data_IF_620028767647
#
_entry.id   IF_620028767647
#
_cell.length_a   1.000
_cell.length_b   1.000
_cell.length_c   1.000
_cell.angle_alpha   90.00
_cell.angle_beta   90.00
_cell.angle_gamma   90.00
#
_symmetry.space_group_name_H-M   'P 1'
#
loop_
_entity.id
_entity.type
_entity.pdbx_description
1 polymer ?
#
# COMPACT_ATOMS: atom_id res chain seq x y z
N UNK A 1 7.33 -8.65 92.44
CA UNK A 1 8.34 -7.32 92.02
C UNK A 1 9.52 -8.01 91.54
N UNK A 2 9.43 -7.82 90.04
CA UNK A 2 10.74 -7.81 89.42
C UNK A 2 10.26 -7.58 87.85
N UNK A 3 10.71 -5.92 87.79
CA UNK A 3 9.82 -5.79 86.39
C UNK A 3 10.75 -5.76 84.89
N UNK A 4 10.54 -6.04 83.97
CA UNK A 4 11.25 -6.42 83.03
C UNK A 4 12.12 -5.12 82.29
N UNK A 5 12.86 -5.17 81.38
CA UNK A 5 13.35 -4.18 81.24
C UNK A 5 12.16 -3.43 80.12
N UNK A 6 12.07 -1.82 79.93
CA UNK A 6 11.21 -1.39 78.97
C UNK A 6 11.81 -1.40 77.81
N UNK A 7 11.31 -1.53 76.64
CA UNK A 7 11.87 -1.67 75.02
C UNK A 7 11.43 -0.18 74.94
N UNK A 8 12.26 0.43 74.25
CA UNK A 8 12.47 1.51 73.86
C UNK A 8 11.15 2.29 72.42
N UNK A 9 10.57 3.10 72.88
CA UNK A 9 9.45 3.53 71.99
C UNK A 9 9.76 3.10 70.39
N UNK A 10 8.97 2.90 69.93
CA UNK A 10 9.14 2.77 68.15
C UNK A 10 8.81 4.48 67.39
N UNK A 11 9.87 4.73 66.74
CA UNK A 11 10.29 6.45 66.77
C UNK A 11 8.54 6.07 65.18
N UNK A 12 7.56 6.76 64.34
CA UNK A 12 7.67 6.69 64.00
C UNK A 12 8.06 7.11 62.70
N UNK A 13 8.10 5.97 61.56
CA UNK A 13 9.15 6.35 60.55
C UNK A 13 8.58 7.76 59.68
N UNK A 14 8.97 8.26 59.76
CA UNK A 14 8.82 9.54 58.64
C UNK A 14 8.29 8.73 57.24
N UNK A 15 7.42 9.48 56.84
CA UNK A 15 7.92 9.21 55.22
C UNK A 15 8.63 9.70 54.40
N UNK A 16 9.36 8.50 54.12
CA UNK A 16 10.92 9.14 53.30
C UNK A 16 10.35 10.09 52.31
N UNK A 17 10.25 10.84 51.75
CA UNK A 17 9.80 11.84 50.94
C UNK A 17 10.83 10.73 49.21
N UNK A 18 10.01 10.46 48.64
CA UNK A 18 10.30 9.53 47.59
C UNK A 18 11.65 10.52 46.83
N UNK A 19 12.54 9.61 46.25
CA UNK A 19 13.76 11.04 46.08
C UNK A 19 12.64 11.40 44.32
N UNK A 20 13.06 12.82 44.66
CA UNK A 20 12.42 13.78 43.92
C UNK A 20 13.74 13.94 42.50
N UNK A 21 13.61 13.30 41.20
CA UNK A 21 13.89 13.89 40.18
C UNK A 21 14.75 15.28 40.45
N UNK A 22 15.82 15.24 39.80
CA UNK A 22 17.20 16.29 39.62
C UNK A 22 16.22 16.99 38.30
N UNK A 23 16.18 18.20 38.49
CA UNK A 23 15.53 19.10 37.52
C UNK A 23 16.38 18.92 35.82
N UNK A 24 16.90 18.39 35.95
CA UNK A 24 18.03 17.42 34.59
C UNK A 24 17.31 16.20 34.04
N UNK A 25 16.99 15.54 35.31
CA UNK A 25 16.79 14.38 35.09
C UNK A 25 14.94 14.52 34.33
N UNK A 26 14.21 15.42 34.67
CA UNK A 26 13.01 15.83 34.11
C UNK A 26 12.68 16.64 32.58
N UNK A 27 13.74 17.45 32.46
CA UNK A 27 14.07 17.99 31.14
C UNK A 27 14.64 17.21 30.42
N UNK A 28 15.74 15.73 30.36
CA UNK A 28 15.80 15.21 29.88
C UNK A 28 14.68 13.65 29.28
N UNK A 29 14.19 13.38 29.86
CA UNK A 29 12.75 12.33 29.79
C UNK A 29 11.67 13.69 29.03
N UNK A 30 11.19 14.81 29.18
CA UNK A 30 10.93 15.89 28.17
C UNK A 30 11.03 15.81 27.23
N UNK A 31 12.67 15.88 26.98
CA UNK A 31 13.39 16.26 25.71
C UNK A 31 13.63 14.96 24.70
N UNK A 32 13.15 13.35 25.69
CA UNK A 32 13.35 12.48 24.83
C UNK A 32 11.96 12.01 24.33
N UNK A 33 10.91 12.21 25.09
CA UNK A 33 9.51 12.45 24.73
C UNK A 33 9.14 12.51 23.72
N UNK A 34 10.03 13.63 22.78
CA UNK A 34 9.71 14.52 21.71
C UNK A 34 10.42 13.89 20.73
N UNK A 35 11.91 14.14 20.90
CA UNK A 35 12.99 13.78 20.16
C UNK A 35 13.38 12.62 19.00
N UNK A 36 13.00 11.82 20.31
CA UNK A 36 13.19 10.01 20.35
C UNK A 36 12.15 9.62 19.07
N UNK A 37 10.78 9.72 19.74
CA UNK A 37 9.78 9.44 18.76
C UNK A 37 9.55 9.56 17.59
N UNK A 38 10.34 11.43 17.51
CA UNK A 38 10.29 11.72 15.84
C UNK A 38 11.30 11.77 15.06
N UNK A 39 12.54 11.44 15.70
CA UNK A 39 13.64 10.76 14.95
C UNK A 39 13.36 9.40 14.41
N UNK A 40 12.94 8.31 14.99
CA UNK A 40 12.68 7.10 14.66
C UNK A 40 11.53 7.37 13.43
N UNK A 41 10.34 7.63 14.04
CA UNK A 41 9.22 7.81 12.31
C UNK A 41 9.65 8.96 11.25
N UNK A 42 10.33 9.73 11.66
CA UNK A 42 10.84 10.57 10.50
C UNK A 42 12.46 9.33 9.71
N UNK A 43 12.61 8.33 9.68
CA UNK A 43 13.46 8.38 9.27
C UNK A 43 13.02 6.44 8.57
N UNK A 44 11.78 6.55 9.56
CA UNK A 44 10.64 5.42 9.19
C UNK A 44 9.48 6.05 7.76
N UNK A 45 9.36 6.99 7.97
CA UNK A 45 8.37 8.18 6.91
C UNK A 45 9.41 8.02 5.56
N UNK A 46 10.41 8.45 5.94
CA UNK A 46 11.21 8.65 4.66
C UNK A 46 11.58 7.23 3.71
N UNK A 47 11.53 6.33 4.92
CA UNK A 47 12.22 4.91 4.46
C UNK A 47 10.76 4.34 3.63
N UNK A 48 9.59 4.57 3.78
CA UNK A 48 8.16 4.20 3.33
C UNK A 48 8.05 4.98 2.31
N UNK A 49 8.45 6.02 1.98
CA UNK A 49 8.09 7.33 1.00
C UNK A 49 9.42 6.80 0.00
N UNK A 50 10.11 6.17 0.17
CA UNK A 50 11.39 5.69 -1.03
C UNK A 50 10.54 4.30 -1.28
N UNK A 51 9.87 3.46 -0.37
CA UNK A 51 8.83 2.54 -1.43
C UNK A 51 7.64 2.75 -1.99
N UNK A 52 7.35 3.50 -1.55
CA UNK A 52 5.61 4.01 -2.54
C UNK A 52 6.72 4.77 -3.72
N UNK A 53 7.14 5.44 -4.12
CA UNK A 53 8.08 5.71 -5.06
C UNK A 53 8.63 5.05 -5.93
N UNK A 54 9.04 3.74 -5.24
CA UNK A 54 9.81 2.55 -5.93
C UNK A 54 9.13 1.74 -6.18
N UNK A 55 8.09 1.69 -6.72
CA UNK A 55 6.84 0.84 -6.50
C UNK A 55 6.44 -0.85 -7.36
N UNK A 56 7.26 -0.39 -8.26
CA UNK A 56 6.89 -1.59 -9.35
C UNK A 56 8.20 -2.62 -9.12
N UNK A 57 9.59 -2.30 -8.64
CA UNK A 57 10.94 -3.34 -8.73
C UNK A 57 11.04 -3.92 -6.91
N UNK A 58 10.04 -3.73 -5.76
CA UNK A 58 10.59 -3.58 -4.66
C UNK A 58 9.81 -4.77 -3.89
N UNK A 59 10.07 -5.97 -3.94
CA UNK A 59 9.61 -7.21 -3.27
C UNK A 59 9.87 -7.22 -1.82
N UNK A 60 9.16 -8.36 -1.25
CA UNK A 60 8.98 -8.75 0.45
C UNK A 60 10.77 -7.87 1.50
N UNK A 61 11.41 -8.66 0.74
CA UNK A 61 12.62 -8.30 1.42
C UNK A 61 12.73 -6.66 1.82
N UNK A 62 12.11 -6.00 1.01
CA UNK A 62 12.34 -4.06 1.01
C UNK A 62 11.50 -4.01 2.65
N UNK A 63 10.36 -4.39 2.48
CA UNK A 63 9.54 -4.18 3.72
C UNK A 63 10.08 -4.77 5.21
N UNK A 64 10.65 -6.26 4.47
CA UNK A 64 11.25 -6.61 5.93
C UNK A 64 12.87 -5.68 6.43
N UNK A 65 13.17 -5.42 5.46
CA UNK A 65 14.55 -4.24 6.19
C UNK A 65 14.21 -3.05 7.12
N UNK A 66 13.06 -2.84 5.96
CA UNK A 66 12.24 -1.42 7.28
C UNK A 66 11.90 -1.74 8.64
N UNK A 67 11.57 -2.76 8.58
CA UNK A 67 10.93 -3.34 9.81
C UNK A 67 12.51 -3.81 10.99
N UNK A 68 13.27 -4.11 10.34
CA UNK A 68 15.10 -4.39 10.92
C UNK A 68 15.53 -3.18 11.21
N UNK A 69 15.20 -2.51 10.37
CA UNK A 69 15.85 -0.83 10.93
C UNK A 69 15.08 -0.70 11.47
N UNK A 70 13.66 -0.54 11.69
CA UNK A 70 13.09 0.45 13.03
C UNK A 70 13.37 -0.45 14.28
N UNK A 71 13.52 -1.73 14.51
CA UNK A 71 13.88 -2.35 15.18
C UNK A 71 15.39 -2.18 16.24
N UNK A 72 16.10 -2.04 15.32
CA UNK A 72 17.55 -1.09 15.47
C UNK A 72 17.75 0.06 16.34
N UNK A 73 16.51 0.71 15.13
CA UNK A 73 16.68 2.02 15.84
C UNK A 73 15.85 2.19 17.04
N UNK A 74 14.85 1.88 17.41
CA UNK A 74 13.70 1.78 18.57
C UNK A 74 15.18 0.76 19.80
N UNK A 75 15.32 -0.40 19.21
CA UNK A 75 16.41 -0.51 20.14
C UNK A 75 17.96 -0.14 20.90
N UNK A 76 18.72 1.08 19.40
CA UNK A 76 19.68 1.46 19.84
C UNK A 76 19.22 2.90 20.99
N UNK A 77 18.08 3.48 20.53
CA UNK A 77 17.38 4.27 21.68
C UNK A 77 16.89 4.34 23.15
N UNK A 78 16.19 3.41 22.79
CA UNK A 78 16.14 2.48 24.10
C UNK A 78 16.70 2.43 25.19
N UNK A 79 18.36 1.57 24.71
CA UNK A 79 19.58 1.10 25.27
C UNK A 79 20.54 2.95 25.88
N UNK A 80 20.03 3.52 25.19
CA UNK A 80 20.86 4.48 25.08
C UNK A 80 20.08 5.62 26.03
N UNK A 81 18.52 5.67 26.12
CA UNK A 81 18.13 6.46 26.99
C UNK A 81 18.23 5.81 28.39
N UNK A 82 17.95 4.37 28.43
CA UNK A 82 18.48 3.58 29.59
C UNK A 82 19.69 4.10 30.39
N UNK A 83 20.52 4.08 29.79
CA UNK A 83 22.14 4.75 29.93
C UNK A 83 22.22 5.95 31.08
N UNK A 84 21.36 6.90 30.00
CA UNK A 84 21.35 8.51 30.51
C UNK A 84 20.50 8.59 31.72
N UNK A 85 19.94 7.77 31.78
CA UNK A 85 18.53 7.90 33.19
C UNK A 85 19.22 7.30 34.20
N UNK A 86 19.94 6.08 33.76
CA UNK A 86 21.01 5.54 35.24
C UNK A 86 22.19 6.41 35.51
N UNK A 87 23.24 7.22 34.62
CA UNK A 87 23.95 7.93 34.93
C UNK A 87 23.12 9.15 35.84
N UNK A 88 22.22 9.75 35.65
CA UNK A 88 21.43 10.23 36.34
C UNK A 88 20.83 10.24 37.37
N UNK A 89 20.89 8.92 37.91
CA UNK A 89 20.20 8.47 39.28
C UNK A 89 18.68 8.67 39.33
N UNK A 90 18.11 8.38 38.06
CA UNK A 90 16.78 8.20 38.06
C UNK A 90 16.12 6.79 38.74
N UNK A 91 15.14 7.25 39.95
CA UNK A 91 14.54 5.46 40.33
C UNK A 91 13.63 4.93 39.57
N UNK A 92 14.12 3.61 39.45
CA UNK A 92 13.28 2.55 38.28
C UNK A 92 13.72 3.66 36.70
N UNK A 93 14.72 3.58 36.24
CA UNK A 93 15.27 4.26 34.78
C UNK A 93 14.52 2.76 33.91
N UNK A 94 14.23 1.84 33.78
CA UNK A 94 13.63 1.04 32.97
C UNK A 94 11.95 1.30 32.39
N UNK A 95 11.48 1.67 33.97
CA UNK A 95 10.25 2.09 33.32
C UNK A 95 9.64 3.01 32.09
N UNK A 96 10.44 4.13 32.27
CA UNK A 96 10.13 5.51 30.89
C UNK A 96 10.66 4.87 29.85
N UNK A 97 11.80 4.50 29.59
CA UNK A 97 12.01 3.94 28.58
C UNK A 97 11.74 2.77 27.62
N UNK A 98 10.63 1.82 28.08
CA UNK A 98 10.19 0.78 27.96
C UNK A 98 8.81 1.38 27.59
N UNK A 99 8.01 2.21 27.93
CA UNK A 99 6.60 2.75 27.47
C UNK A 99 7.30 3.75 26.34
N UNK A 100 8.02 4.20 26.09
CA UNK A 100 8.61 5.25 25.33
C UNK A 100 8.73 4.16 23.80
N UNK A 101 9.27 3.20 24.02
CA UNK A 101 9.78 2.31 22.82
C UNK A 101 8.59 1.50 22.84
N UNK A 102 7.60 1.01 23.33
CA UNK A 102 6.49 0.31 22.99
C UNK A 102 5.52 1.11 21.85
N UNK A 103 5.61 2.31 23.06
CA UNK A 103 4.68 3.62 21.56
C UNK A 103 5.02 3.59 20.58
N UNK A 104 6.60 3.89 19.98
CA UNK A 104 7.63 3.59 18.80
C UNK A 104 6.57 2.48 18.26
N UNK A 105 7.00 1.16 18.71
CA UNK A 105 6.57 0.35 18.09
C UNK A 105 5.49 0.00 17.78
N UNK A 106 4.80 0.11 18.43
CA UNK A 106 2.93 0.21 18.07
C UNK A 106 2.82 1.15 16.94
N UNK A 107 3.33 2.62 17.35
CA UNK A 107 3.32 3.32 15.58
C UNK A 107 3.83 3.07 14.43
N UNK A 108 5.01 2.40 14.81
CA UNK A 108 5.53 1.82 13.56
C UNK A 108 4.87 0.44 13.10
N UNK A 109 4.38 -0.15 13.47
CA UNK A 109 3.40 -1.71 13.31
C UNK A 109 2.48 -0.86 12.50
N UNK A 110 1.73 0.41 13.35
CA UNK A 110 0.54 0.67 12.55
C UNK A 110 1.25 1.35 10.86
N UNK A 111 2.24 1.77 11.18
CA UNK A 111 2.70 2.67 9.75
C UNK A 111 2.83 1.53 8.74
N UNK A 112 3.12 0.20 9.01
CA UNK A 112 3.48 -0.95 8.20
C UNK A 112 2.01 -1.79 7.56
N UNK A 113 1.01 -1.56 8.53
CA UNK A 113 0.00 -1.56 8.19
C UNK A 113 -0.37 -0.89 6.99
N UNK A 114 -0.73 0.33 7.26
CA UNK A 114 -0.97 1.59 6.58
C UNK A 114 -0.17 1.61 4.95
N UNK A 115 0.55 1.39 5.09
CA UNK A 115 1.50 1.07 4.04
C UNK A 115 1.25 -0.03 2.99
N UNK A 116 1.00 -1.14 3.93
CA UNK A 116 0.54 -2.01 3.14
C UNK A 116 -1.04 -1.88 2.47
N UNK A 117 -1.84 -1.27 3.21
CA UNK A 117 -3.16 -1.08 2.67
C UNK A 117 -2.81 0.46 1.63
N UNK A 118 -1.96 0.48 1.31
CA UNK A 118 -1.90 1.93 0.44
C UNK A 118 -2.59 3.15 0.71
N UNK A 119 -2.59 3.45 2.24
CA UNK A 119 -3.33 4.40 2.53
C UNK A 119 -2.48 5.75 2.59
N UNK A 120 -2.75 6.76 2.37
CA UNK A 120 -1.75 7.93 2.22
C UNK A 120 -2.19 8.35 3.96
N UNK A 121 -2.56 8.07 4.58
CA UNK A 121 -2.55 7.87 6.17
C UNK A 121 -1.08 7.67 6.89
N UNK A 122 -0.35 6.93 5.69
CA UNK A 122 1.13 6.88 6.11
C UNK A 122 2.10 8.21 6.07
N UNK A 123 1.42 9.03 5.62
CA UNK A 123 2.01 10.57 5.57
C UNK A 123 1.77 11.00 7.24
N UNK A 124 0.80 10.85 7.75
CA UNK A 124 0.89 11.25 9.18
C UNK A 124 1.48 10.53 10.42
N UNK A 125 2.34 9.58 10.18
CA UNK A 125 3.29 8.66 10.74
C UNK A 125 4.21 9.42 11.95
N UNK A 126 4.69 10.46 11.74
CA UNK A 126 5.55 12.06 12.69
C UNK A 126 4.71 11.81 13.71
N UNK A 127 3.59 12.39 13.11
CA UNK A 127 2.10 12.65 14.14
C UNK A 127 1.63 12.01 15.07
N UNK A 128 1.64 10.65 14.52
CA UNK A 128 0.45 9.59 15.44
C UNK A 128 1.41 8.92 16.41
N UNK A 129 3.19 8.76 15.91
CA UNK A 129 4.23 8.51 16.54
C UNK A 129 4.30 9.25 18.22
N UNK A 130 4.69 10.62 17.18
CA UNK A 130 4.28 11.39 18.70
C UNK A 130 3.58 11.57 19.71
N UNK A 131 1.88 11.77 18.94
CA UNK A 131 0.73 11.41 20.09
C UNK A 131 0.54 10.45 20.82
N UNK A 132 1.25 9.36 19.94
CA UNK A 132 1.56 7.77 21.34
C UNK A 132 1.95 7.98 22.23
N UNK A 133 3.83 8.76 21.76
CA UNK A 133 4.58 9.18 22.72
C UNK A 133 4.24 9.81 24.12
N UNK A 134 3.48 10.45 23.83
CA UNK A 134 2.98 11.68 24.36
C UNK A 134 1.93 10.73 25.37
N UNK A 135 1.02 10.24 25.19
CA UNK A 135 -0.15 9.71 25.77
C UNK A 135 0.74 8.45 26.68
N UNK A 136 1.28 8.23 26.16
CA UNK A 136 2.46 7.03 26.89
C UNK A 136 2.90 7.88 28.04
N UNK A 137 3.67 8.95 28.13
CA UNK A 137 4.10 9.85 29.00
C UNK A 137 3.17 10.38 29.98
N UNK A 138 1.77 10.54 29.58
CA UNK A 138 0.89 11.64 30.31
C UNK A 138 0.38 10.16 31.09
N UNK A 139 0.25 9.28 30.83
CA UNK A 139 -0.57 8.19 31.87
C UNK A 139 0.86 7.77 32.78
N UNK A 140 1.48 7.51 32.21
CA UNK A 140 2.88 7.05 33.15
C UNK A 140 3.04 7.92 34.52
N UNK A 141 3.12 9.73 33.86
CA UNK A 141 3.25 10.38 34.82
C UNK A 141 1.90 10.60 35.90
N UNK A 142 0.73 10.02 35.61
CA UNK A 142 -0.38 10.43 36.51
C UNK A 142 -0.79 9.05 37.18
N UNK A 143 -0.04 7.88 37.31
CA UNK A 143 -0.10 6.27 37.57
C UNK A 143 0.50 6.27 38.30
N UNK A 144 2.45 6.79 38.13
CA UNK A 144 3.25 6.42 38.65
C UNK A 144 3.52 6.60 40.11
N UNK A 145 2.42 7.62 40.77
CA UNK A 145 2.76 8.03 42.39
C UNK A 145 1.26 7.22 43.09
N UNK A 146 0.81 6.10 42.44
CA UNK A 146 -0.09 5.42 42.90
C UNK A 146 0.92 4.11 43.63
N UNK A 147 0.09 3.95 45.12
CA UNK A 147 0.59 2.32 45.50
C UNK A 147 0.38 1.24 44.96
N UNK A 148 -0.83 1.23 43.74
CA UNK A 148 -0.67 -0.07 42.35
C UNK A 148 -0.41 -0.15 41.65
N UNK A 149 1.04 0.54 41.36
CA UNK A 149 1.68 1.14 39.92
C UNK A 149 2.34 -0.23 39.18
N UNK A 150 1.87 -0.12 38.02
CA UNK A 150 1.77 -1.45 37.60
C UNK A 150 2.71 -1.19 36.23
N UNK A 151 3.19 -1.34 35.48
CA UNK A 151 4.00 -0.82 34.12
C UNK A 151 3.08 -1.38 32.74
N UNK A 152 1.98 -2.52 33.23
CA UNK A 152 1.08 -2.87 32.66
C UNK A 152 0.02 -1.68 31.94
N UNK A 153 -0.73 -1.18 33.31
CA UNK A 153 -1.73 -0.09 33.15
C UNK A 153 -1.21 1.43 32.50
N UNK A 154 0.62 1.49 32.47
CA UNK A 154 0.93 2.21 31.28
C UNK A 154 0.54 1.90 30.07
N UNK A 155 0.27 0.88 29.66
CA UNK A 155 0.89 0.36 28.45
C UNK A 155 -0.56 0.28 27.58
N UNK A 156 -1.52 -0.23 28.40
CA UNK A 156 -2.61 -0.07 28.15
C UNK A 156 -3.62 0.84 27.48
N UNK A 157 -3.47 1.83 27.78
CA UNK A 157 -3.93 3.18 26.57
C UNK A 157 -3.31 3.45 25.36
N UNK A 158 -2.22 3.03 25.40
CA UNK A 158 -1.27 3.22 24.38
C UNK A 158 -1.72 2.00 23.18
N UNK A 159 -1.72 0.58 23.74
CA UNK A 159 -2.40 -0.57 23.09
C UNK A 159 -3.57 -0.40 22.23
N UNK A 160 -4.74 0.06 23.32
CA UNK A 160 -5.97 0.35 22.84
C UNK A 160 -5.98 2.01 21.83
N UNK A 161 -5.22 2.67 22.23
CA UNK A 161 -5.46 3.35 20.81
C UNK A 161 -4.65 3.19 19.91
N UNK A 162 -3.55 2.23 19.53
CA UNK A 162 -3.07 1.53 18.53
C UNK A 162 -4.08 0.67 17.66
N UNK A 163 -4.89 -0.07 18.55
CA UNK A 163 -5.43 -1.31 17.67
C UNK A 163 -7.16 -0.13 17.52
N UNK A 164 -7.62 0.64 17.71
CA UNK A 164 -8.99 1.83 17.30
C UNK A 164 -8.28 2.29 16.14
N UNK A 165 -7.52 3.07 16.38
CA UNK A 165 -6.32 3.59 14.54
C UNK A 165 -6.37 2.75 13.83
N UNK A 166 -5.62 1.39 13.82
CA UNK A 166 -5.76 0.20 13.48
C UNK A 166 -7.20 0.02 12.70
N UNK A 167 -8.08 -0.33 13.39
CA UNK A 167 -9.49 -0.59 13.31
C UNK A 167 -10.28 0.72 12.41
N UNK A 168 -10.08 1.87 12.99
CA UNK A 168 -10.15 2.93 11.87
C UNK A 168 -9.60 3.15 10.20
N UNK A 169 -8.31 2.80 10.13
CA UNK A 169 -8.02 2.53 8.85
C UNK A 169 -8.76 1.09 7.79
N UNK A 170 -8.59 -0.10 8.69
CA UNK A 170 -8.95 -1.12 7.78
C UNK A 170 -10.70 -0.54 7.31
N UNK A 171 -11.64 -0.02 8.71
CA UNK A 171 -12.98 0.29 8.34
C UNK A 171 -12.92 1.44 7.02
N UNK A 172 -11.66 2.21 6.77
CA UNK A 172 -11.60 3.20 5.91
C UNK A 172 -11.37 2.58 4.34
N UNK A 173 -10.58 1.32 4.73
CA UNK A 173 -9.99 0.54 3.48
C UNK A 173 -11.12 0.08 2.97
N UNK A 174 -11.41 -1.07 3.74
CA UNK A 174 -12.53 -1.65 3.70
C UNK A 174 -14.22 -0.59 3.11
N UNK A 175 -14.14 0.69 3.85
CA UNK A 175 -15.34 1.60 2.83
C UNK A 175 -14.74 2.25 1.05
N UNK A 176 -13.68 2.52 0.49
CA UNK A 176 -13.11 2.76 -0.26
C UNK A 176 -13.23 1.93 -1.40
N UNK A 177 -12.66 0.29 -0.98
CA UNK A 177 -12.71 -1.12 -1.58
C UNK A 177 -14.70 -1.34 -1.60
N UNK A 178 -15.51 -0.78 -0.71
CA UNK A 178 -16.82 -1.25 -0.97
C UNK A 178 -16.97 0.08 -2.02
N UNK A 179 -16.97 1.39 -2.07
CA UNK A 179 -17.35 2.35 -2.89
C UNK A 179 -16.92 2.42 -4.65
N UNK A 180 -15.26 2.17 -4.57
CA UNK A 180 -14.63 1.42 -5.41
C UNK A 180 -16.10 0.87 -6.22
N UNK A 181 -15.87 -0.61 -5.61
CA UNK A 181 -16.99 -1.93 -6.55
C UNK A 181 -18.46 -0.74 -6.99
N UNK A 182 -18.88 -0.25 -5.67
CA UNK A 182 -20.50 0.51 -6.08
C UNK A 182 -20.09 1.17 -7.72
N UNK A 183 -19.32 1.98 -7.38
CA UNK A 183 -18.57 3.20 -8.56
C UNK A 183 -18.48 2.09 -9.70
N UNK A 184 -17.91 1.46 -9.77
CA UNK A 184 -17.57 0.61 -10.86
C UNK A 184 -18.42 -0.81 -11.10
N UNK A 185 -19.42 -1.10 -10.36
CA UNK A 185 -21.07 -1.44 -10.73
C UNK A 185 -21.70 -0.69 -11.25
N UNK A 186 -21.53 0.55 -10.73
CA UNK A 186 -22.55 1.93 -11.50
C UNK A 186 -22.20 2.07 -12.51
N UNK A 187 -21.11 2.28 -13.15
CA UNK A 187 -20.34 2.59 -14.75
C UNK A 187 -20.72 0.97 -15.75
N UNK A 188 -20.07 0.18 -15.05
CA UNK A 188 -20.65 -1.04 -15.50
C UNK A 188 -22.49 -1.33 -16.10
N UNK A 189 -23.00 -0.73 -15.59
CA UNK A 189 -24.24 -0.78 -15.25
C UNK A 189 -24.88 1.00 -16.51
N UNK A 190 -24.30 1.23 -16.22
CA UNK A 190 -24.41 2.81 -17.34
C UNK A 190 -23.67 2.67 -18.99
N UNK A 191 -22.82 1.64 -19.01
CA UNK A 191 -21.71 1.50 -20.04
C UNK A 191 -22.86 0.99 -21.10
N UNK A 192 -22.78 2.05 -22.39
CA UNK A 192 -23.62 1.73 -23.32
C UNK A 192 -23.66 0.12 -24.36
N UNK A 193 -22.18 0.24 -24.25
CA UNK A 193 -21.76 -1.13 -25.30
C UNK A 193 -21.83 -2.49 -24.91
N UNK A 194 -21.48 -3.16 -26.36
CA UNK A 194 -21.12 -4.81 -25.16
C UNK A 194 -19.76 -4.55 -24.65
N UNK A 195 -19.60 -4.70 -23.75
CA UNK A 195 -17.38 -5.38 -22.94
C UNK A 195 -17.52 -6.86 -23.68
N UNK A 196 -15.76 -6.76 -24.54
CA UNK A 196 -15.50 -7.76 -24.63
C UNK A 196 -14.71 -9.05 -23.54
N UNK A 197 -14.92 -9.87 -23.78
CA UNK A 197 -13.97 -11.22 -22.75
C UNK A 197 -13.23 -11.62 -23.38
N UNK A 198 -12.32 -11.88 -22.60
CA UNK A 198 -11.30 -13.11 -22.81
C UNK A 198 -11.62 -14.15 -22.07
N UNK A 199 -11.89 -15.18 -23.05
CA UNK A 199 -12.70 -16.70 -22.47
C UNK A 199 -11.35 -17.45 -22.67
N UNK A 200 -10.21 -17.66 -21.73
CA UNK A 200 -9.35 -18.28 -21.55
C UNK A 200 -9.34 -18.72 -20.22
N UNK A 201 -8.93 -19.65 -19.82
CA UNK A 201 -8.39 -20.33 -18.40
C UNK A 201 -7.25 -20.07 -18.26
N UNK A 202 -6.48 -19.86 -18.73
CA UNK A 202 -5.06 -19.60 -18.71
C UNK A 202 -4.75 -17.76 -18.71
N UNK A 203 -6.11 -17.10 -18.16
CA UNK A 203 -5.68 -15.63 -17.83
C UNK A 203 -6.94 -15.13 -17.07
N UNK A 204 -6.45 -14.55 -15.90
CA UNK A 204 -7.53 -14.23 -15.24
C UNK A 204 -7.66 -12.29 -15.10
N UNK A 205 -9.25 -12.24 -15.23
CA UNK A 205 -9.30 -10.81 -15.03
C UNK A 205 -8.58 -9.76 -13.92
N UNK A 206 -8.08 -8.86 -14.11
CA UNK A 206 -7.58 -7.86 -12.39
C UNK A 206 -7.79 -6.74 -11.92
N UNK A 207 -8.12 -6.03 -13.39
CA UNK A 207 -9.14 -4.85 -13.32
C UNK A 207 -9.89 -4.65 -14.49
N UNK A 208 -10.47 -3.44 -13.83
CA UNK A 208 -11.79 -3.15 -15.06
C UNK A 208 -11.56 -1.72 -15.11
N UNK A 209 -12.32 -1.10 -16.26
CA UNK A 209 -12.33 0.51 -16.11
C UNK A 209 -12.92 0.94 -16.89
N UNK A 210 -14.08 1.93 -16.83
CA UNK A 210 -14.46 2.74 -17.99
C UNK A 210 -13.98 3.95 -18.14
N UNK A 211 -14.14 4.69 -18.89
CA UNK A 211 -13.53 5.65 -19.86
C UNK A 211 -14.57 6.66 -20.55
N UNK A 212 -14.75 7.66 -19.94
CA UNK A 212 -16.64 8.31 -20.54
C UNK A 212 -15.55 9.91 -20.95
N UNK A 213 -14.51 10.32 -20.91
CA UNK A 213 -14.19 11.01 -21.54
C UNK A 213 -12.81 11.80 -21.49
N UNK A 214 -12.06 11.93 -22.41
CA UNK A 214 -10.73 12.34 -23.29
C UNK A 214 -10.55 13.57 -21.95
N UNK A 215 -11.64 14.25 -20.94
CA UNK A 215 -10.98 15.39 -20.08
C UNK A 215 -10.08 14.96 -19.31
N UNK A 216 -10.24 13.62 -18.76
CA UNK A 216 -8.90 12.68 -17.66
C UNK A 216 -7.66 13.10 -18.30
N UNK A 217 -7.14 12.96 -19.79
CA UNK A 217 -5.99 13.07 -20.25
C UNK A 217 -5.53 14.63 -20.83
N UNK A 218 -6.48 15.35 -20.14
CA UNK A 218 -6.51 16.95 -20.31
C UNK A 218 -6.41 17.50 -22.03
N UNK A 219 -7.26 16.42 -22.76
CA UNK A 219 -7.81 17.08 -24.26
C UNK A 219 -9.63 17.39 -23.96
N UNK A 220 -9.63 18.57 -24.10
CA UNK A 220 -10.92 19.04 -24.44
C UNK A 220 -11.30 18.62 -25.97
N UNK A 221 -12.29 17.07 -25.82
CA UNK A 221 -12.95 17.19 -27.07
C UNK A 221 -14.58 17.06 -27.31
N UNK A 222 -15.33 17.42 -27.99
CA UNK A 222 -16.86 17.87 -27.90
C UNK A 222 -17.50 16.33 -27.81
N UNK A 223 -17.10 15.53 -28.39
CA UNK A 223 -17.66 13.82 -28.35
C UNK A 223 -17.45 13.28 -27.08
N UNK A 224 -18.92 12.81 -27.23
CA UNK A 224 -18.58 11.65 -25.66
C UNK A 224 -18.13 10.19 -26.22
N UNK A 225 -16.76 10.05 -25.63
CA UNK A 225 -15.85 8.43 -25.67
C UNK A 225 -16.63 7.57 -24.60
N UNK A 226 -16.83 6.54 -25.36
CA UNK A 226 -16.75 5.30 -24.56
C UNK A 226 -15.66 4.63 -24.72
N UNK A 227 -15.25 3.85 -23.69
CA UNK A 227 -13.79 2.94 -23.56
C UNK A 227 -14.02 1.90 -22.57
N UNK A 228 -14.09 0.70 -22.66
CA UNK A 228 -14.25 -0.49 -21.21
C UNK A 228 -13.35 -1.10 -21.45
N UNK A 229 -12.24 -0.99 -20.45
CA UNK A 229 -10.53 -1.61 -20.22
C UNK A 229 -10.58 -2.25 -19.28
N UNK A 230 -10.18 -3.97 -19.88
CA UNK A 230 -10.23 -5.55 -18.91
C UNK A 230 -8.82 -5.69 -18.65
N UNK A 231 -7.79 -5.55 -17.83
CA UNK A 231 -6.87 -6.40 -17.28
C UNK A 231 -6.51 -7.36 -17.51
N UNK A 232 -5.91 -8.46 -17.93
CA UNK A 232 -5.84 -9.78 -17.79
C UNK A 232 -4.22 -9.89 -16.96
N UNK A 233 -3.81 -10.89 -16.09
CA UNK A 233 -2.81 -11.78 -15.65
C UNK A 233 -2.76 -13.04 -16.21
N UNK A 234 -1.82 -13.71 -16.27
CA UNK A 234 -1.44 -15.47 -16.30
C UNK A 234 -2.34 -15.26 -14.63
N UNK A 235 -3.22 -16.51 -15.19
CA UNK A 235 -3.95 -17.66 -14.18
C UNK A 235 -2.65 -18.22 -13.26
N UNK A 236 -1.94 -18.91 -13.63
CA UNK A 236 -0.21 -19.31 -12.97
C UNK A 236 0.66 -18.83 -13.24
N UNK A 237 1.05 -17.61 -12.48
CA UNK A 237 2.39 -16.76 -12.41
C UNK A 237 3.47 -17.60 -12.02
N UNK A 238 4.40 -17.28 -13.25
CA UNK A 238 5.70 -17.91 -13.73
C UNK A 238 7.02 -16.81 -13.16
N UNK A 239 7.82 -17.09 -12.55
CA UNK A 239 9.04 -15.94 -13.04
C UNK A 239 9.17 -15.42 -14.41
N UNK A 240 8.91 -16.20 -15.63
CA UNK A 240 9.51 -15.71 -16.48
C UNK A 240 7.96 -14.98 -17.27
N UNK A 241 7.06 -14.86 -16.29
CA UNK A 241 6.09 -13.97 -16.90
C UNK A 241 5.38 -12.87 -16.19
N UNK A 242 6.18 -12.62 -14.96
CA UNK A 242 6.34 -11.73 -13.82
C UNK A 242 6.00 -10.35 -14.33
N UNK A 243 4.90 -9.33 -13.84
CA UNK A 243 4.76 -8.13 -14.30
C UNK A 243 4.13 -8.29 -16.03
N UNK A 244 4.14 -9.44 -16.66
CA UNK A 244 3.61 -9.52 -17.74
C UNK A 244 1.90 -9.51 -17.68
N UNK A 245 1.32 -8.52 -18.72
CA UNK A 245 -0.57 -8.08 -18.27
C UNK A 245 -0.73 -8.35 -19.87
N UNK A 246 -2.06 -8.83 -19.95
CA UNK A 246 -2.79 -8.18 -21.63
C UNK A 246 -3.86 -7.14 -20.75
N UNK A 247 -3.84 -6.27 -21.75
CA UNK A 247 -5.03 -5.65 -21.88
C UNK A 247 -6.30 -5.90 -22.78
N UNK A 248 -7.33 -5.68 -22.50
CA UNK A 248 -8.38 -5.83 -23.79
C UNK A 248 -9.32 -4.67 -23.57
N UNK A 249 -9.47 -3.78 -24.92
CA UNK A 249 -9.87 -2.42 -24.60
C UNK A 249 -10.81 -2.55 -25.73
N UNK A 250 -12.09 -2.31 -24.91
CA UNK A 250 -13.73 -2.27 -26.04
C UNK A 250 -14.28 -0.67 -26.46
N UNK A 251 -14.50 -0.64 -27.61
CA UNK A 251 -14.82 1.15 -27.72
C UNK A 251 -15.99 0.84 -29.13
N UNK A 252 -16.43 1.86 -29.49
CA UNK A 252 -17.62 2.05 -30.15
C UNK A 252 -16.36 2.08 -31.48
N UNK A 253 -17.32 1.42 -32.63
CA UNK A 253 -16.60 2.05 -33.86
C UNK A 253 -16.60 3.12 -34.52
N UNK A 254 -17.38 3.98 -33.88
CA UNK A 254 -17.42 5.53 -34.06
C UNK A 254 -16.53 5.84 -33.78
N UNK A 255 -16.03 5.75 -32.36
CA UNK A 255 -15.23 6.26 -31.47
C UNK A 255 -13.93 6.26 -31.66
N UNK A 256 -13.60 4.59 -31.85
CA UNK A 256 -12.44 4.30 -32.71
C UNK A 256 -11.72 5.20 -33.66
N UNK A 257 -12.29 6.03 -34.21
CA UNK A 257 -12.31 7.23 -35.39
C UNK A 257 -11.30 6.15 -36.20
N UNK A 258 -10.32 7.29 -37.11
CA UNK A 258 -8.67 6.76 -37.44
C UNK A 258 -8.01 6.38 -36.84
N UNK A 259 -8.20 5.45 -35.65
CA UNK A 259 -7.32 4.75 -34.75
C UNK A 259 -6.76 3.80 -35.33
N UNK A 260 -6.53 3.32 -37.02
CA UNK A 260 -5.97 1.66 -37.79
C UNK A 260 -4.70 1.89 -37.67
N UNK A 261 -4.72 0.90 -36.70
CA UNK A 261 -3.86 -0.26 -36.30
C UNK A 261 -2.95 -1.06 -37.98
N UNK A 262 -3.87 -0.62 -38.52
CA UNK A 262 -3.99 -0.58 -40.28
C UNK A 262 -2.73 0.32 -40.88
N UNK A 263 -3.21 1.67 -40.95
CA UNK A 263 -2.19 3.25 -41.20
C UNK A 263 -0.72 3.08 -40.35
N UNK A 264 -0.57 2.19 -39.13
CA UNK A 264 0.40 1.83 -38.87
C UNK A 264 1.51 0.34 -39.04
N UNK A 265 0.66 -0.30 -39.77
CA UNK A 265 1.24 -1.32 -41.39
C UNK A 265 2.29 -0.89 -42.07
N UNK A 266 3.15 -1.22 -42.31
CA UNK A 266 4.17 -1.15 -43.14
C UNK A 266 3.43 -1.41 -44.79
N UNK A 267 2.86 -1.94 -45.08
CA UNK A 267 2.05 -1.91 -46.06
C UNK A 267 0.96 -0.65 -46.66
N UNK A 268 0.58 0.22 -45.33
CA UNK A 268 0.61 1.51 -45.41
C UNK A 268 1.20 2.89 -45.01
N UNK A 269 2.59 2.61 -45.09
CA UNK A 269 3.68 3.32 -45.08
C UNK A 269 4.08 3.74 -43.19
N UNK A 270 3.44 2.55 -42.56
CA UNK A 270 3.71 2.63 -41.45
C UNK A 270 4.75 1.76 -40.72
N UNK A 271 5.19 1.42 -39.95
CA UNK A 271 6.27 0.94 -39.00
C UNK A 271 6.33 -0.35 -38.49
N UNK A 272 4.65 -0.92 -38.43
CA UNK A 272 4.61 -1.97 -37.88
C UNK A 272 4.55 -3.19 -39.18
N UNK A 273 5.04 -4.01 -38.35
CA UNK A 273 4.51 -5.59 -39.12
C UNK A 273 2.70 -6.00 -39.08
N UNK A 274 2.15 -6.01 -39.88
CA UNK A 274 0.44 -6.60 -40.13
C UNK A 274 0.61 -7.55 -40.65
N UNK A 275 0.10 -8.47 -39.79
CA UNK A 275 -0.85 -10.20 -40.21
C UNK A 275 -2.32 -10.41 -40.09
N UNK A 276 -3.05 -10.65 -41.17
CA UNK A 276 -4.08 -10.89 -41.11
C UNK A 276 -4.64 -12.08 -41.08
N UNK A 277 -5.17 -12.49 -40.16
CA UNK A 277 -6.01 -13.64 -39.61
C UNK A 277 -7.58 -13.77 -39.08
N UNK A 278 -8.25 -13.86 -40.40
CA UNK A 278 -9.78 -14.15 -40.30
C UNK A 278 -10.20 -13.12 -40.29
N UNK A 279 -10.71 -12.69 -38.97
CA UNK A 279 -11.22 -11.73 -38.47
C UNK A 279 -10.43 -10.41 -37.87
N UNK A 280 -9.12 -10.65 -37.27
CA UNK A 280 -8.64 -10.89 -36.52
C UNK A 280 -6.67 -9.75 -36.95
N UNK A 281 -6.96 -8.95 -36.79
CA UNK A 281 -5.37 -8.13 -37.72
C UNK A 281 -4.61 -8.21 -36.46
N UNK A 282 -3.15 -8.77 -36.26
CA UNK A 282 -2.07 -8.86 -35.42
C UNK A 282 -1.16 -7.53 -35.97
N UNK A 283 -0.89 -6.79 -35.08
CA UNK A 283 0.13 -5.66 -35.64
C UNK A 283 1.68 -6.10 -34.52
N UNK A 284 2.71 -6.21 -34.80
CA UNK A 284 4.21 -6.06 -34.34
C UNK A 284 4.75 -4.96 -34.44
N UNK A 285 5.21 -4.05 -33.44
CA UNK A 285 6.68 -3.26 -33.37
C UNK A 285 7.63 -3.77 -32.90
N UNK A 286 8.59 -4.09 -33.67
CA UNK A 286 10.08 -4.68 -33.83
C UNK A 286 10.62 -3.54 -34.00
N UNK A 287 11.50 -3.32 -33.01
CA UNK A 287 13.04 -2.49 -32.77
C UNK A 287 14.20 -3.23 -32.34
N UNK A 288 14.85 -3.00 -33.56
CA UNK A 288 16.11 -3.61 -33.40
C UNK A 288 16.59 -4.80 -33.10
N UNK A 289 15.16 -5.99 -33.91
CA UNK A 289 14.81 -7.26 -33.48
C UNK A 289 14.20 -7.69 -32.25
N UNK A 290 13.98 -6.74 -31.51
CA UNK A 290 13.06 -7.23 -30.51
C UNK A 290 11.15 -6.52 -30.68
N UNK A 291 10.54 -7.63 -30.18
CA UNK A 291 9.18 -7.16 -30.07
C UNK A 291 9.00 -6.73 -29.03
N UNK A 292 8.42 -5.11 -29.13
CA UNK A 292 8.85 -4.09 -28.16
C UNK A 292 6.60 -3.91 -27.89
N UNK A 293 6.35 -4.34 -28.72
CA UNK A 293 4.51 -4.23 -28.47
C UNK A 293 3.68 -5.24 -29.85
N UNK A 294 2.58 -5.52 -28.67
CA UNK A 294 2.05 -6.11 -30.29
C UNK A 294 0.56 -6.42 -29.78
N UNK A 295 -0.18 -5.92 -30.63
CA UNK A 295 -1.49 -6.19 -30.40
C UNK A 295 -2.44 -7.00 -31.86
N UNK A 296 -3.53 -7.26 -31.04
CA UNK A 296 -4.70 -7.78 -31.96
C UNK A 296 -5.97 -7.43 -31.68
N UNK A 297 -6.81 -6.44 -33.20
CA UNK A 297 -7.89 -6.44 -33.46
C UNK A 297 -8.86 -6.62 -34.00
N UNK A 298 -9.98 -7.09 -33.19
CA UNK A 298 -10.94 -7.92 -33.56
C UNK A 298 -12.39 -6.57 -34.12
N UNK A 299 -13.19 -7.24 -34.43
CA UNK A 299 -14.12 -6.37 -34.98
C UNK A 299 -15.52 -6.98 -34.93
N UNK A 300 -16.53 -6.26 -33.62
CA UNK A 300 -17.84 -7.27 -33.39
C UNK A 300 -18.68 -5.67 -34.23
N UNK A 301 -20.50 -6.31 -34.14
CA UNK A 301 -20.99 -5.89 -34.98
C UNK A 301 -21.33 -4.27 -34.33
N UNK A 302 -21.13 -3.64 -33.05
CA UNK A 302 -21.09 -2.44 -32.82
C UNK A 302 -19.83 -1.69 -31.66
N UNK A 303 -18.87 -2.89 -31.91
CA UNK A 303 -17.51 -2.25 -30.96
C UNK A 303 -16.12 -2.39 -32.02
N UNK A 304 -15.26 -2.08 -31.54
CA UNK A 304 -13.96 -2.62 -31.90
C UNK A 304 -13.31 -2.87 -30.77
N UNK A 305 -12.05 -3.99 -30.87
CA UNK A 305 -12.36 -4.87 -29.51
C UNK A 305 -10.73 -4.44 -29.44
N UNK A 306 -9.37 -4.22 -29.06
CA UNK A 306 -8.05 -4.21 -29.49
C UNK A 306 -7.54 -5.67 -27.91
N UNK A 307 -6.66 -6.29 -28.21
CA UNK A 307 -6.40 -7.06 -27.40
C UNK A 307 -4.54 -6.28 -27.45
N UNK A 308 -3.70 -6.17 -26.60
CA UNK A 308 -2.98 -5.34 -26.49
C UNK A 308 -2.19 -6.33 -25.07
N UNK A 309 -0.54 -6.65 -25.74
CA UNK A 309 0.52 -7.27 -24.70
C UNK A 309 1.21 -5.81 -24.04
N UNK A 310 1.02 -5.88 -22.76
CA UNK A 310 1.77 -4.95 -22.20
C UNK A 310 3.54 -5.73 -21.60
N UNK A 311 4.17 -5.29 -21.86
CA UNK A 311 5.93 -5.70 -20.98
C UNK A 311 5.78 -4.51 -20.05
N UNK A 312 6.61 -5.14 -18.92
CA UNK A 312 7.26 -4.95 -17.82
C UNK A 312 8.45 -4.02 -17.93
N UNK A 313 8.65 -2.53 -17.89
CA UNK A 313 9.41 -1.29 -17.96
C UNK A 313 10.64 -1.78 -16.89
N UNK A 314 12.15 -1.47 -17.73
CA UNK A 314 13.66 -1.81 -16.98
C UNK A 314 13.59 -0.52 -16.51
N UNK A 315 12.38 0.58 -16.17
CA UNK A 315 12.83 1.83 -15.38
C UNK A 315 13.14 2.77 -16.29
N UNK A 316 13.99 2.25 -17.67
CA UNK A 316 14.58 3.08 -18.60
C UNK A 316 13.83 3.13 -19.65
N UNK A 317 12.32 2.64 -19.93
CA UNK A 317 11.89 2.62 -21.02
C UNK A 317 11.85 1.80 -21.88
N UNK A 318 12.62 0.29 -21.42
CA UNK A 318 13.28 -0.34 -22.08
C UNK A 318 12.24 -1.85 -21.80
N UNK A 319 11.59 -2.94 -22.56
CA UNK A 319 10.92 -4.22 -21.89
C UNK A 319 12.13 -4.53 -20.61
N UNK A 320 11.89 -4.89 -19.81
CA UNK A 320 12.74 -5.73 -18.80
C UNK A 320 12.30 -6.92 -19.30
N UNK A 321 12.40 -7.25 -19.90
CA UNK A 321 11.98 -8.81 -20.43
C UNK A 321 11.66 -9.11 -21.94
N UNK A 322 12.07 -10.20 -22.34
CA UNK A 322 11.92 -10.61 -23.89
C UNK A 322 10.20 -10.76 -24.14
N UNK A 323 9.96 -10.63 -25.26
CA UNK A 323 8.66 -10.58 -25.56
C UNK A 323 7.57 -11.98 -25.52
N UNK A 324 7.08 -12.80 -24.30
CA UNK A 324 6.70 -14.05 -24.47
C UNK A 324 6.23 -14.72 -25.39
N UNK A 325 6.34 -16.32 -25.42
CA UNK A 325 5.95 -16.88 -26.99
C UNK A 325 4.39 -17.16 -26.31
N UNK A 326 3.43 -15.84 -26.73
CA UNK A 326 2.01 -16.26 -26.75
C UNK A 326 1.48 -16.33 -28.03
N UNK A 327 0.41 -17.49 -28.11
CA UNK A 327 -0.03 -17.68 -29.69
C UNK A 327 -1.01 -16.45 -29.27
N UNK A 328 -0.89 -14.96 -29.68
CA UNK A 328 -1.38 -14.14 -29.83
C UNK A 328 -2.58 -14.43 -31.12
N UNK A 329 -2.66 -14.96 -31.92
CA UNK A 329 -3.64 -15.70 -32.69
C UNK A 329 -4.50 -16.45 -31.87
N UNK A 330 -4.49 -17.23 -31.06
CA UNK A 330 -5.18 -18.38 -30.37
C UNK A 330 -5.98 -17.71 -29.11
N UNK A 331 -5.40 -16.48 -28.74
CA UNK A 331 -5.71 -15.41 -27.73
C UNK A 331 -6.74 -15.11 -28.23
N UNK A 332 -6.58 -14.14 -29.52
CA UNK A 332 -7.60 -13.73 -30.49
C UNK A 332 -8.89 -14.24 -30.74
N UNK A 333 -9.18 -15.31 -30.58
CA UNK A 333 -10.44 -16.65 -31.06
C UNK A 333 -10.82 -16.67 -30.11
N UNK A 334 -10.48 -16.38 -29.09
CA UNK A 334 -10.87 -16.63 -27.30
C UNK A 334 -11.71 -15.31 -27.31
N UNK A 335 -11.31 -14.17 -27.62
CA UNK A 335 -11.90 -13.02 -27.45
C UNK A 335 -13.84 -12.97 -28.07
N UNK A 336 -14.41 -12.70 -27.09
CA UNK A 336 -15.71 -12.54 -27.18
C UNK A 336 -16.79 -11.65 -26.77
N UNK A 337 -18.00 -11.04 -27.24
CA UNK A 337 -19.01 -10.49 -26.21
C UNK A 337 -19.08 -10.87 -25.28
N UNK A 338 -19.07 -10.40 -24.29
CA UNK A 338 -19.93 -10.83 -22.84
C UNK A 338 -21.60 -11.43 -22.70
N UNK A 339 -21.64 -12.47 -22.24
CA UNK A 339 -22.92 -12.81 -22.17
C UNK A 339 -23.66 -12.20 -20.95
N UNK A 340 -24.89 -11.77 -20.87
CA UNK A 340 -26.12 -11.22 -20.21
C UNK A 340 -25.35 -11.42 -18.51
N UNK A 341 -25.14 -10.38 -17.82
CA UNK A 341 -24.73 -10.49 -16.15
C UNK A 341 -23.20 -11.10 -16.47
N UNK A 342 -22.70 -11.62 -17.02
CA UNK A 342 -20.78 -11.71 -16.92
C UNK A 342 -20.31 -10.03 -16.50
N UNK A 343 -20.86 -9.20 -17.20
CA UNK A 343 -20.52 -7.73 -16.64
C UNK A 343 -19.80 -7.67 -15.23
N UNK A 344 -20.87 -7.72 -14.45
CA UNK A 344 -21.23 -7.74 -12.87
C UNK A 344 -20.54 -8.63 -12.31
N UNK A 345 -20.17 -9.75 -13.39
CA UNK A 345 -19.48 -11.54 -12.65
C UNK A 345 -17.87 -10.71 -13.08
N UNK A 346 -17.61 -9.98 -13.81
CA UNK A 346 -15.80 -9.61 -14.00
C UNK A 346 -16.02 -8.69 -13.18
N UNK A 347 -16.93 -7.65 -12.63
CA UNK A 347 -16.81 -6.24 -11.83
C UNK A 347 -16.38 -7.06 -10.25
N UNK A 348 -17.19 -7.56 -10.02
CA UNK A 348 -16.95 -8.61 -8.58
C UNK A 348 -15.63 -9.24 -8.73
N UNK A 349 -15.20 -10.11 -9.58
CA UNK A 349 -13.95 -10.59 -9.67
C UNK A 349 -13.03 -9.86 -9.48
N UNK A 350 -12.86 -8.62 -10.48
CA UNK A 350 -11.78 -7.68 -10.38
C UNK A 350 -11.95 -6.90 -8.74
N UNK A 351 -12.78 -7.22 -7.73
CA UNK A 351 -13.00 -6.35 -6.72
C UNK A 351 -12.78 -7.00 -5.77
N UNK A 352 -12.89 -8.20 -5.72
CA UNK A 352 -13.00 -9.64 -4.20
C UNK A 352 -11.61 -10.13 -3.86
#
# INVERSE_FOLDING_TARGET
MSTAPESPPDLPHAPVPGPAHSTGAVWTMVAAAVVYPLLVSTVLWAGGLLVLLGAPHHGWMYTASLGAVTLALTGAGHYLLLRILRRLGVPRPREFPTVLSTAVLAAGAQAMVALVLHVMAFVLLPAVCLAMSLLGCAVWTAFRRGPRFSPMLTLSPVVAVALLLSGTWWAGFEEERRREREELLRDAAAFPLTVAVLDSGDWRPLDMRFSHSLREAGVVVEDEFHEATVVYVPADPSPGLDGFSLTLESMAKEDAGERPMRRSCGSEGGTWTCEEHGDAVIATSTREGVTGRMEARTEFADAIVVLRADLPGDGRGNPAMEFPDIGFVELSEHIRPEEPGEREELVATVTD
#
